data_IF_766604273949
#
_entry.id   IF_766604273949
#
_cell.length_a   1.000
_cell.length_b   1.000
_cell.length_c   1.000
_cell.angle_alpha   90.00
_cell.angle_beta   90.00
_cell.angle_gamma   90.00
#
_symmetry.space_group_name_H-M   'P 1'
#
loop_
_entity.id
_entity.type
_entity.pdbx_description
1 polymer ?
#
# COMPACT_ATOMS: atom_id res chain seq x y z
N UNK A 1 16.35 -27.21 13.33
CA UNK A 1 17.28 -26.16 13.27
C UNK A 1 16.77 -24.63 12.78
N UNK A 2 15.29 -24.86 11.98
CA UNK A 2 14.58 -23.89 11.13
C UNK A 2 13.98 -23.29 11.74
N UNK A 3 14.06 -23.17 13.73
CA UNK A 3 13.02 -22.67 14.43
C UNK A 3 13.34 -21.27 15.30
N UNK A 4 14.72 -21.63 16.22
CA UNK A 4 15.79 -20.68 16.99
C UNK A 4 15.76 -19.86 15.41
N UNK A 5 16.76 -19.80 14.39
CA UNK A 5 16.93 -19.21 12.45
C UNK A 5 15.80 -18.35 12.61
N UNK A 6 14.34 -19.03 12.57
CA UNK A 6 13.32 -18.07 12.52
C UNK A 6 12.86 -17.08 13.93
N UNK A 7 13.26 -17.37 14.94
CA UNK A 7 13.06 -16.80 15.69
C UNK A 7 13.90 -15.22 15.77
N UNK A 8 15.46 -15.53 15.72
CA UNK A 8 16.30 -14.60 15.36
C UNK A 8 15.85 -13.44 14.03
N UNK A 9 15.38 -14.12 12.73
CA UNK A 9 15.13 -13.22 11.96
C UNK A 9 13.48 -12.15 12.03
N UNK A 10 12.39 -13.15 12.76
CA UNK A 10 11.51 -12.61 13.17
C UNK A 10 11.81 -11.19 14.03
N UNK A 11 12.52 -11.44 14.98
CA UNK A 11 13.20 -10.46 15.79
C UNK A 11 14.23 -9.19 15.33
N UNK A 12 14.50 -9.58 14.28
CA UNK A 12 15.59 -8.53 13.26
C UNK A 12 14.82 -7.89 12.90
N UNK A 13 13.93 -8.24 12.20
CA UNK A 13 12.78 -7.76 11.30
C UNK A 13 11.37 -6.81 12.68
N UNK A 14 11.41 -6.93 13.46
CA UNK A 14 10.69 -6.04 14.77
C UNK A 14 12.14 -5.19 14.86
N UNK A 15 13.24 -5.53 15.32
CA UNK A 15 14.25 -3.96 15.67
C UNK A 15 14.57 -3.37 14.23
N UNK A 16 15.02 -3.73 13.31
CA UNK A 16 15.52 -3.39 12.19
C UNK A 16 15.15 -3.44 11.11
N UNK A 17 13.51 -3.60 10.83
CA UNK A 17 12.93 -3.62 9.96
C UNK A 17 12.52 -2.30 9.59
N UNK A 18 12.24 -1.63 8.05
CA UNK A 18 12.00 -0.28 7.50
C UNK A 18 10.71 -0.02 8.50
N UNK A 19 10.66 0.95 9.79
CA UNK A 19 9.18 1.48 10.07
C UNK A 19 9.35 2.49 9.06
N UNK A 20 8.65 2.42 8.08
CA UNK A 20 7.82 3.25 7.50
C UNK A 20 7.18 4.32 8.27
N UNK A 21 7.58 5.25 8.86
CA UNK A 21 7.36 6.51 9.77
C UNK A 21 5.85 7.00 9.07
N UNK A 22 4.86 5.97 9.08
CA UNK A 22 3.76 6.99 8.29
C UNK A 22 4.08 8.57 8.63
N UNK A 23 3.98 9.66 7.75
CA UNK A 23 4.04 11.03 7.97
C UNK A 23 2.42 11.22 8.33
N UNK A 24 1.90 10.96 9.52
CA UNK A 24 0.75 11.19 9.87
C UNK A 24 0.54 12.75 10.89
N UNK A 25 1.74 13.77 10.33
CA UNK A 25 2.02 14.94 10.83
C UNK A 25 0.78 15.87 10.89
N UNK A 26 -0.36 15.68 9.48
CA UNK A 26 -1.20 16.14 9.27
C UNK A 26 -2.94 16.03 9.87
N UNK A 27 -2.53 14.77 10.32
CA UNK A 27 -3.77 14.40 11.01
C UNK A 27 -3.96 14.11 12.34
N UNK A 28 -2.84 14.63 13.37
CA UNK A 28 -2.81 15.17 14.87
C UNK A 28 -3.42 16.35 14.85
N UNK A 29 -2.96 17.21 13.62
CA UNK A 29 -3.89 18.64 14.13
C UNK A 29 -5.70 18.92 14.05
N UNK A 30 -6.41 17.97 13.53
CA UNK A 30 -7.93 17.12 13.60
C UNK A 30 -8.27 16.84 14.98
N UNK A 31 -7.47 16.12 15.17
CA UNK A 31 -7.73 15.68 16.79
C UNK A 31 -7.03 16.30 17.87
N UNK A 32 -6.53 16.92 18.03
CA UNK A 32 -6.41 18.64 19.01
C UNK A 32 -7.63 19.17 19.07
N UNK A 33 -8.14 19.04 18.20
CA UNK A 33 -9.77 20.24 18.43
C UNK A 33 -10.73 19.31 19.05
N UNK A 34 -10.64 18.33 19.52
CA UNK A 34 -11.13 17.39 20.03
C UNK A 34 -11.21 17.25 21.51
N UNK A 35 -12.40 17.21 22.45
CA UNK A 35 -12.37 16.89 24.19
C UNK A 35 -11.62 15.88 24.45
N UNK A 36 -10.84 15.82 25.34
CA UNK A 36 -10.10 14.41 25.99
C UNK A 36 -11.20 13.23 25.69
N UNK A 37 -11.96 13.64 26.34
CA UNK A 37 -13.45 12.66 26.64
C UNK A 37 -13.27 12.24 24.69
N UNK A 38 -14.14 13.03 24.11
CA UNK A 38 -14.18 12.39 22.59
C UNK A 38 -13.06 11.78 21.82
N UNK A 39 -11.97 12.04 22.19
CA UNK A 39 -10.71 11.07 22.04
C UNK A 39 -10.73 10.11 22.38
N UNK A 40 -10.66 9.99 23.72
CA UNK A 40 -10.86 8.44 24.11
C UNK A 40 -11.79 7.60 23.86
N UNK A 41 -13.04 8.36 23.42
CA UNK A 41 -13.94 7.33 23.19
C UNK A 41 -13.54 6.88 21.37
N UNK A 42 -13.14 7.99 20.80
CA UNK A 42 -12.53 7.15 19.40
C UNK A 42 -11.47 6.45 19.42
N UNK A 43 -10.71 6.42 19.99
CA UNK A 43 -9.44 5.73 20.53
C UNK A 43 -9.73 4.06 21.05
N UNK A 44 -11.16 3.85 21.19
CA UNK A 44 -11.56 2.96 21.91
C UNK A 44 -12.37 2.57 20.67
N UNK A 45 -13.34 2.98 20.05
CA UNK A 45 -14.15 2.78 18.54
C UNK A 45 -13.04 2.10 17.70
N UNK A 46 -12.59 2.60 17.29
CA UNK A 46 -11.04 2.69 16.10
C UNK A 46 -10.41 1.67 16.81
N UNK A 47 -9.92 1.16 18.25
CA UNK A 47 -9.10 -0.17 19.08
C UNK A 47 -8.96 -1.02 17.86
N UNK A 48 -9.96 -1.41 17.49
CA UNK A 48 -10.31 -2.35 16.63
C UNK A 48 -10.16 -2.78 15.13
N UNK A 49 -10.34 -1.37 14.64
CA UNK A 49 -9.62 -1.40 13.10
C UNK A 49 -8.43 -1.35 13.17
N UNK A 50 -7.76 -0.24 14.40
CA UNK A 50 -6.47 -0.28 13.87
C UNK A 50 -5.44 -1.56 14.65
N UNK A 51 -6.10 -2.80 15.10
CA UNK A 51 -5.46 -3.58 15.46
C UNK A 51 -5.84 -4.70 14.67
N UNK A 52 -6.45 -4.67 13.93
CA UNK A 52 -6.89 -5.47 12.24
C UNK A 52 -5.65 -5.25 11.41
N UNK A 53 -5.82 -4.17 11.18
CA UNK A 53 -4.60 -3.18 10.21
C UNK A 53 -3.39 -3.67 10.61
N UNK A 54 -2.86 -3.51 12.30
CA UNK A 54 -1.70 -3.92 12.29
C UNK A 54 -1.11 -4.95 12.16
N UNK A 55 -1.90 -6.22 12.22
CA UNK A 55 -1.67 -7.50 12.10
C UNK A 55 -1.91 -7.61 11.02
N UNK A 56 -2.80 -7.46 10.10
CA UNK A 56 -2.50 -8.12 8.51
C UNK A 56 -1.32 -7.32 7.60
N UNK A 57 -1.12 -6.09 8.63
CA UNK A 57 0.51 -5.37 7.24
C UNK A 57 1.58 -6.21 8.02
N UNK A 58 1.82 -6.91 9.56
CA UNK A 58 2.65 -7.69 10.01
C UNK A 58 3.23 -8.89 9.93
N UNK A 59 1.99 -9.15 9.66
CA UNK A 59 1.90 -11.09 8.79
C UNK A 59 2.18 -10.82 7.16
N UNK A 60 1.93 -9.87 6.31
CA UNK A 60 2.26 -9.61 5.25
C UNK A 60 3.83 -9.23 5.15
N UNK A 61 3.73 -8.36 5.84
CA UNK A 61 5.66 -7.89 5.84
C UNK A 61 6.30 -9.43 6.52
N UNK A 62 5.94 -9.73 7.41
CA UNK A 62 6.75 -11.22 7.72
C UNK A 62 7.06 -12.09 6.93
N UNK A 63 5.81 -12.54 6.31
CA UNK A 63 6.13 -13.60 4.98
C UNK A 63 6.99 -13.03 3.73
N UNK A 64 6.86 -12.20 3.59
CA UNK A 64 7.10 -11.46 2.49
C UNK A 64 9.19 -10.77 2.83
N UNK A 65 9.69 -10.60 3.55
CA UNK A 65 10.35 -10.34 4.02
C UNK A 65 11.51 -11.20 5.29
N UNK A 66 10.73 -12.43 5.28
CA UNK A 66 11.37 -13.70 5.42
C UNK A 66 11.35 -15.07 4.09
N UNK A 67 12.64 -14.64 3.23
CA UNK A 67 12.97 -14.62 1.72
C UNK A 67 13.24 -16.38 2.24
N UNK A 68 13.78 -17.12 3.41
CA UNK A 68 14.61 -18.16 3.66
C UNK A 68 13.69 -19.08 4.46
N UNK A 69 12.85 -18.66 4.69
CA UNK A 69 12.01 -19.30 5.98
C UNK A 69 10.52 -19.12 5.95
N UNK A 70 9.68 -18.24 5.87
CA UNK A 70 7.99 -17.76 5.94
C UNK A 70 7.43 -18.25 4.28
N UNK A 71 8.58 -17.56 3.30
CA UNK A 71 8.29 -17.47 2.10
C UNK A 71 7.89 -18.83 1.18
N UNK A 72 8.93 -19.89 1.41
CA UNK A 72 8.67 -20.95 0.95
C UNK A 72 7.80 -22.06 1.46
N UNK A 73 7.62 -21.60 3.14
CA UNK A 73 6.73 -22.60 3.32
C UNK A 73 5.24 -21.56 3.12
N UNK A 74 5.25 -20.16 2.77
CA UNK A 74 4.03 -19.91 2.37
C UNK A 74 3.60 -20.63 0.88
N UNK A 75 4.60 -20.44 -0.11
CA UNK A 75 4.43 -20.88 -1.48
C UNK A 75 4.42 -22.28 -1.24
N UNK A 76 4.63 -23.40 -0.27
CA UNK A 76 4.70 -24.76 -0.43
C UNK A 76 3.13 -24.93 0.04
N UNK A 77 2.69 -23.86 0.79
CA UNK A 77 1.08 -24.08 1.28
C UNK A 77 -0.24 -23.92 0.62
N UNK A 78 0.58 -23.05 -0.64
CA UNK A 78 -0.38 -22.87 -1.66
C UNK A 78 -0.11 -23.80 -3.11
N UNK A 79 0.92 -24.20 -2.98
CA UNK A 79 1.70 -24.72 -4.70
C UNK A 79 -0.03 -25.53 -5.37
N UNK A 80 -0.77 -26.17 -4.41
CA UNK A 80 -1.91 -27.19 -4.67
C UNK A 80 -3.06 -26.26 -4.60
N UNK A 81 -3.12 -25.44 -4.67
CA UNK A 81 -4.61 -24.33 -4.42
C UNK A 81 -4.65 -23.30 -6.19
N UNK A 82 -5.69 -22.72 -5.78
CA UNK A 82 -6.00 -21.93 -7.25
C UNK A 82 -4.86 -20.55 -7.15
N UNK A 83 -3.97 -20.70 -5.80
CA UNK A 83 -3.59 -19.27 -5.54
C UNK A 83 -1.99 -19.72 -5.27
N UNK A 84 -1.79 -20.95 -6.08
CA UNK A 84 -0.63 -21.10 -5.88
C UNK A 84 0.64 -19.89 -6.63
N UNK A 85 0.17 -19.03 -7.52
CA UNK A 85 0.86 -17.97 -7.86
C UNK A 85 1.04 -16.95 -7.27
N UNK A 86 -0.01 -16.59 -6.40
CA UNK A 86 -0.52 -15.80 -5.62
C UNK A 86 0.29 -15.42 -4.04
N UNK A 87 1.01 -13.84 -3.92
CA UNK A 87 1.76 -13.92 -2.72
C UNK A 87 0.71 -12.70 -1.89
N UNK A 88 0.58 -13.04 -0.26
CA UNK A 88 0.08 -11.87 0.03
C UNK A 88 0.57 -10.38 -0.30
N UNK A 89 0.02 -9.57 -0.77
CA UNK A 89 0.56 -8.27 -0.95
C UNK A 89 0.77 -7.19 0.30
N UNK A 90 1.53 -6.81 0.01
CA UNK A 90 2.25 -5.40 0.89
C UNK A 90 1.73 -4.25 1.00
N UNK A 91 1.20 -3.72 1.94
CA UNK A 91 0.35 -1.98 1.91
C UNK A 91 1.80 -1.41 1.69
N UNK A 92 1.36 -0.29 0.76
CA UNK A 92 1.95 0.84 0.25
C UNK A 92 1.44 1.42 0.94
N UNK A 93 2.58 1.89 2.19
CA UNK A 93 1.31 3.45 2.62
C UNK A 93 0.80 4.86 1.81
N UNK A 94 1.28 4.50 0.70
CA UNK A 94 1.36 6.02 -0.26
C UNK A 94 0.23 6.00 -1.28
N UNK A 95 -0.28 4.31 -1.16
CA UNK A 95 -1.52 4.22 -2.43
C UNK A 95 -2.70 3.64 -1.44
N UNK A 96 -3.56 3.93 -1.73
CA UNK A 96 -4.81 3.69 -0.93
C UNK A 96 -5.49 2.48 -0.98
N UNK A 97 -5.09 1.73 -2.80
CA UNK A 97 -5.96 0.66 -2.79
C UNK A 97 -4.26 -0.42 -2.37
N UNK A 98 -3.25 -0.21 -1.79
CA UNK A 98 -2.23 -1.43 -1.07
C UNK A 98 -3.26 -1.63 0.11
N UNK A 99 -3.97 -0.86 1.03
CA UNK A 99 -4.73 -1.11 2.10
C UNK A 99 -5.69 -2.48 1.82
N UNK A 100 -6.59 -1.70 0.56
CA UNK A 100 -7.50 -2.59 0.04
C UNK A 100 -7.26 -3.45 -0.28
N UNK A 101 -6.28 -4.09 -1.28
CA UNK A 101 -5.88 -5.24 -2.34
C UNK A 101 -5.12 -5.95 -1.38
N UNK A 102 -4.29 -5.84 0.10
CA UNK A 102 -4.26 -6.34 1.04
C UNK A 102 -5.30 -7.28 1.81
N UNK A 103 -5.69 -6.29 2.06
CA UNK A 103 -7.51 -6.74 3.01
C UNK A 103 -8.01 -7.98 1.97
N UNK A 104 -8.41 -7.38 0.64
CA UNK A 104 -8.93 -8.27 -0.09
C UNK A 104 -8.33 -9.45 -0.26
N UNK A 105 -7.28 -9.53 -0.35
CA UNK A 105 -5.93 -11.29 -0.36
C UNK A 105 -6.52 -11.67 0.73
N UNK A 106 -6.53 -11.07 2.18
CA UNK A 106 -6.52 -11.98 2.97
C UNK A 106 -7.91 -12.13 3.26
N UNK A 107 -8.99 -11.61 3.13
CA UNK A 107 -10.50 -12.42 2.70
C UNK A 107 -10.71 -13.34 1.66
N UNK A 108 -10.16 -13.08 0.52
CA UNK A 108 -9.73 -14.46 -0.53
C UNK A 108 -9.17 -15.83 -0.25
N UNK A 109 -8.04 -15.85 0.70
CA UNK A 109 -7.03 -16.79 1.20
C UNK A 109 -7.48 -16.88 2.78
N UNK A 110 -8.39 -16.56 3.67
CA UNK A 110 -8.74 -16.62 4.58
C UNK A 110 -8.29 -17.97 5.37
N UNK A 111 -8.93 -18.88 4.84
CA UNK A 111 -8.45 -20.34 5.32
C UNK A 111 -6.85 -20.53 5.26
N UNK A 112 -6.45 -20.47 4.27
CA UNK A 112 -4.96 -20.29 4.10
C UNK A 112 -4.35 -19.69 5.52
N UNK A 113 -4.76 -18.12 5.40
CA UNK A 113 -4.20 -17.58 5.98
C UNK A 113 -4.71 -18.06 7.91
N UNK A 114 -5.55 -18.42 8.15
CA UNK A 114 -5.76 -19.02 9.41
C UNK A 114 -4.86 -20.46 9.77
N UNK A 115 -4.85 -21.51 8.85
CA UNK A 115 -3.76 -22.31 8.98
C UNK A 115 -2.27 -21.98 9.03
N UNK A 116 -2.00 -21.23 8.47
CA UNK A 116 -0.53 -20.30 8.07
C UNK A 116 -0.03 -19.84 9.24
N UNK A 117 -1.08 -19.27 9.75
CA UNK A 117 -0.83 -18.29 11.50
C UNK A 117 -0.88 -19.15 12.68
N UNK A 118 -1.75 -20.01 12.53
CA UNK A 118 -2.00 -21.25 13.50
C UNK A 118 -0.98 -22.22 13.67
N UNK A 119 -0.04 -22.14 12.65
CA UNK A 119 0.86 -23.36 13.39
C UNK A 119 1.86 -22.72 13.66
N UNK A 120 2.52 -23.41 14.62
CA UNK A 120 3.51 -22.77 15.98
C UNK A 120 4.51 -22.84 15.28
N UNK A 121 4.59 -23.42 14.24
CA UNK A 121 6.32 -23.47 13.39
C UNK A 121 6.54 -21.83 12.47
N UNK A 122 5.60 -21.49 12.42
CA UNK A 122 5.60 -20.11 11.88
C UNK A 122 5.61 -19.13 12.70
N UNK A 123 5.98 -18.94 13.86
CA UNK A 123 5.83 -17.96 15.07
C UNK A 123 5.15 -16.95 14.70
N UNK A 124 4.36 -16.93 14.25
CA UNK A 124 2.96 -15.91 13.90
C UNK A 124 1.84 -15.88 14.94
N UNK A 125 2.05 -16.63 16.33
CA UNK A 125 0.90 -17.11 16.72
C UNK A 125 0.43 -15.57 17.68
N UNK A 126 1.32 -14.58 17.63
CA UNK A 126 0.70 -13.51 17.85
C UNK A 126 -0.02 -12.54 17.26
N UNK A 127 -0.06 -12.90 16.04
CA UNK A 127 -1.14 -11.97 14.89
C UNK A 127 -2.40 -12.60 14.63
N UNK A 128 -2.67 -13.71 15.72
CA UNK A 128 -3.89 -14.30 15.16
C UNK A 128 -4.97 -13.02 14.82
N UNK A 129 -5.69 -13.30 14.12
CA UNK A 129 -6.69 -12.60 13.70
C UNK A 129 -8.33 -13.28 14.58
N UNK A 130 -8.81 -12.66 15.35
CA UNK A 130 -10.12 -12.95 16.07
C UNK A 130 -11.24 -12.78 14.93
N UNK A 131 -12.39 -13.14 15.54
CA UNK A 131 -13.53 -12.98 14.58
C UNK A 131 -13.87 -11.69 14.50
N UNK A 132 -13.84 -11.10 15.26
CA UNK A 132 -13.87 -9.14 14.92
C UNK A 132 -13.17 -8.82 14.39
N UNK A 133 -11.95 -9.55 14.99
CA UNK A 133 -11.23 -8.22 13.31
C UNK A 133 -11.19 -9.11 12.01
N UNK A 134 -11.83 -10.13 11.78
CA UNK A 134 -11.95 -10.52 10.34
C UNK A 134 -13.00 -9.84 9.79
N UNK A 135 -14.79 -9.76 10.73
CA UNK A 135 -15.25 -8.72 10.10
C UNK A 135 -14.90 -7.08 10.12
N UNK A 136 -14.36 -6.94 10.95
CA UNK A 136 -13.51 -5.58 10.55
C UNK A 136 -13.01 -5.30 9.59
N UNK A 137 -12.34 -6.38 8.95
CA UNK A 137 -11.32 -6.40 7.95
C UNK A 137 -12.20 -6.31 6.54
N UNK A 138 -13.91 -7.30 6.74
CA UNK A 138 -15.06 -7.39 5.78
C UNK A 138 -14.99 -5.79 5.43
N UNK A 139 -15.66 -5.20 7.17
CA UNK A 139 -15.59 -3.57 6.55
C UNK A 139 -15.24 -2.33 5.77
N UNK A 140 -13.77 -2.91 6.54
CA UNK A 140 -12.88 -1.98 5.86
C UNK A 140 -12.57 -1.77 4.09
N UNK A 141 -12.82 -3.36 3.90
CA UNK A 141 -12.90 -3.27 2.10
C UNK A 141 -14.09 -2.77 1.88
N UNK A 142 -15.13 -3.01 1.99
CA UNK A 142 -16.39 -2.71 1.77
C UNK A 142 -16.63 -1.23 1.34
N UNK A 143 -15.51 -0.70 2.58
CA UNK A 143 -15.81 0.91 2.77
C UNK A 143 -14.35 1.42 2.07
N UNK A 144 -13.34 0.50 1.84
CA UNK A 144 -12.51 1.53 1.09
C UNK A 144 -13.12 0.62 -0.88
N UNK A 145 -13.42 -0.30 -1.00
CA UNK A 145 -13.59 -0.54 -2.95
C UNK A 145 -14.46 0.86 -3.40
N UNK A 146 -15.05 1.44 -2.56
CA UNK A 146 -15.04 3.30 -3.39
C UNK A 146 -13.92 3.71 -4.24
N UNK A 147 -13.11 4.25 -3.22
CA UNK A 147 -11.69 4.34 -2.90
C UNK A 147 -10.72 3.44 -4.19
N UNK A 148 -10.97 2.22 -4.12
CA UNK A 148 -9.87 1.54 -4.91
C UNK A 148 -10.64 1.59 -6.61
N UNK A 149 -11.83 1.88 -6.64
CA UNK A 149 -12.46 2.09 -8.20
C UNK A 149 -11.91 3.83 -8.94
N UNK A 150 -11.50 4.57 -7.70
CA UNK A 150 -10.91 5.79 -8.33
C UNK A 150 -9.59 5.78 -8.91
N UNK A 151 -8.93 4.79 -8.80
CA UNK A 151 -7.51 4.41 -9.27
C UNK A 151 -7.34 3.87 -10.79
N UNK A 152 -8.73 3.74 -10.95
CA UNK A 152 -9.02 3.15 -12.46
C UNK A 152 -8.65 4.32 -13.26
N UNK A 153 -9.14 5.71 -12.67
CA UNK A 153 -8.99 6.82 -13.00
C UNK A 153 -7.92 7.13 -13.74
N UNK A 154 -8.17 7.65 -15.06
CA UNK A 154 -6.71 8.20 -15.50
C UNK A 154 -6.42 9.73 -14.78
N UNK A 155 -7.04 10.59 -13.97
CA UNK A 155 -7.14 11.88 -13.21
C UNK A 155 -6.43 11.09 -12.20
N UNK A 156 -6.47 10.53 -11.84
CA UNK A 156 -5.39 9.76 -10.41
C UNK A 156 -3.92 9.69 -10.75
N UNK A 157 -4.26 9.37 -11.86
CA UNK A 157 -2.33 8.43 -12.64
C UNK A 157 -2.09 9.36 -12.99
N UNK A 158 -2.44 10.65 -13.43
CA UNK A 158 -2.07 11.78 -14.48
C UNK A 158 -1.28 12.94 -13.07
N UNK A 159 -2.44 12.92 -12.03
CA UNK A 159 -2.24 13.68 -10.63
C UNK A 159 -1.21 13.82 -9.94
N UNK A 160 -1.02 12.40 -10.15
CA UNK A 160 0.28 11.82 -9.27
C UNK A 160 1.47 11.75 -9.88
N UNK A 161 1.69 11.50 -10.73
CA UNK A 161 2.54 11.19 -11.70
C UNK A 161 3.37 13.03 -12.24
N UNK A 162 2.40 14.02 -11.89
CA UNK A 162 2.71 15.81 -12.18
C UNK A 162 3.16 16.01 -11.14
N UNK A 163 2.84 15.77 -9.78
CA UNK A 163 3.71 15.89 -8.48
C UNK A 163 4.55 16.99 -8.23
N UNK A 164 5.14 17.95 -8.14
CA UNK A 164 6.11 18.65 -8.39
C UNK A 164 7.40 18.16 -7.58
N UNK A 165 7.35 17.56 -6.28
CA UNK A 165 7.96 16.89 -5.77
C UNK A 165 8.59 15.57 -5.88
N UNK A 166 7.67 14.92 -6.23
CA UNK A 166 7.73 13.42 -6.19
C UNK A 166 7.64 12.58 -7.53
N UNK A 167 7.37 12.90 -9.00
CA UNK A 167 7.55 12.70 -9.98
C UNK A 167 8.02 10.99 -9.80
N UNK A 168 8.55 10.80 -10.68
CA UNK A 168 8.72 8.72 -11.35
C UNK A 168 9.70 8.79 -10.30
N UNK A 169 10.81 9.27 -9.66
CA UNK A 169 11.79 8.55 -9.02
C UNK A 169 11.06 7.98 -7.21
N UNK A 170 10.10 8.92 -7.15
CA UNK A 170 9.75 8.30 -5.79
C UNK A 170 8.55 7.39 -5.94
N UNK A 171 8.29 6.60 -7.15
CA UNK A 171 7.19 5.65 -7.30
C UNK A 171 8.23 4.18 -7.60
N UNK A 172 9.59 4.45 -8.04
CA UNK A 172 10.75 3.82 -8.28
C UNK A 172 11.21 3.37 -6.73
N UNK A 173 11.34 4.17 -5.67
CA UNK A 173 11.96 4.30 -4.51
C UNK A 173 11.09 3.50 -3.64
N UNK A 174 10.08 3.54 -3.93
CA UNK A 174 8.49 3.18 -3.26
C UNK A 174 8.39 1.65 -3.65
N UNK A 175 9.27 0.98 -4.54
CA UNK A 175 9.18 0.02 -5.02
C UNK A 175 7.72 -0.23 -5.25
N UNK A 176 7.10 0.46 -6.37
CA UNK A 176 5.66 0.32 -6.89
C UNK A 176 5.55 -0.83 -8.25
N UNK A 177 4.61 -1.19 -8.93
CA UNK A 177 4.54 -2.47 -9.61
C UNK A 177 5.14 -1.61 -10.73
N UNK A 178 6.02 -2.35 -11.65
CA UNK A 178 6.13 -1.58 -13.30
C UNK A 178 5.44 -1.50 -13.64
N UNK A 179 4.22 -2.19 -14.16
CA UNK A 179 3.10 -1.91 -14.86
C UNK A 179 2.58 -1.46 -14.84
N UNK A 180 2.53 -1.09 -13.19
CA UNK A 180 1.28 0.17 -12.98
C UNK A 180 1.95 1.74 -13.25
N UNK A 181 3.36 1.77 -12.92
CA UNK A 181 3.85 3.01 -13.51
C UNK A 181 4.10 3.36 -14.60
N UNK A 182 4.48 2.26 -15.79
CA UNK A 182 4.10 2.62 -17.55
C UNK A 182 2.97 2.91 -18.09
N UNK A 183 2.15 2.30 -17.59
CA UNK A 183 0.45 2.66 -17.58
C UNK A 183 0.21 3.86 -17.39
N UNK A 184 0.50 4.32 -16.31
CA UNK A 184 0.48 5.44 -15.77
C UNK A 184 0.99 6.74 -16.36
N UNK A 185 2.05 6.73 -16.98
CA UNK A 185 2.99 7.26 -17.65
C UNK A 185 2.74 7.12 -18.94
N UNK A 186 2.27 6.56 -19.72
CA UNK A 186 1.58 6.20 -20.95
C UNK A 186 0.05 6.78 -21.06
N UNK A 187 -0.95 7.02 -20.26
CA UNK A 187 -2.12 7.81 -19.89
C UNK A 187 -1.59 9.25 -19.88
N UNK A 188 -0.48 9.64 -19.17
CA UNK A 188 -0.16 11.04 -19.01
C UNK A 188 0.35 11.65 -19.79
N UNK A 189 1.37 10.56 -20.76
CA UNK A 189 1.95 11.33 -22.25
C UNK A 189 0.54 11.39 -23.10
N UNK A 190 -0.39 9.99 -23.25
CA UNK A 190 -1.40 10.59 -24.38
C UNK A 190 -2.52 11.77 -24.20
N UNK A 191 -2.57 12.11 -22.55
CA UNK A 191 -3.75 13.46 -22.18
C UNK A 191 -2.68 14.68 -22.76
N UNK A 192 -1.37 14.46 -22.64
CA UNK A 192 -0.18 15.70 -22.95
C UNK A 192 -0.40 15.67 -24.30
N UNK A 193 -0.47 15.18 -25.30
CA UNK A 193 -0.22 14.78 -26.84
C UNK A 193 -1.54 15.45 -27.20
N UNK A 194 -2.48 14.92 -26.64
CA UNK A 194 -4.29 15.28 -26.86
C UNK A 194 -4.70 16.67 -26.66
N UNK A 195 -4.35 17.23 -25.10
CA UNK A 195 -4.99 18.10 -24.86
C UNK A 195 -4.02 19.67 -24.70
N UNK A 196 -2.68 19.64 -24.58
CA UNK A 196 -2.14 20.32 -24.13
C UNK A 196 -0.44 20.24 -25.05
N UNK A 197 -0.42 19.54 -26.03
CA UNK A 197 0.84 19.92 -26.92
C UNK A 197 0.54 20.57 -27.92
N UNK A 198 1.39 22.01 -28.07
CA UNK A 198 1.39 23.08 -28.84
C UNK A 198 1.19 22.67 -30.18
N UNK A 199 0.35 23.49 -30.93
CA UNK A 199 0.30 23.20 -32.32
C UNK A 199 1.36 23.73 -33.13
N UNK A 200 2.02 23.31 -33.92
CA UNK A 200 3.08 23.92 -34.91
C UNK A 200 2.98 25.48 -35.30
N UNK A 201 1.19 25.94 -35.21
CA UNK A 201 1.07 27.12 -35.64
C UNK A 201 0.59 28.04 -34.39
N UNK A 202 1.66 27.72 -33.23
CA UNK A 202 1.28 28.80 -32.12
C UNK A 202 2.99 29.59 -31.97
N UNK A 203 3.58 29.72 -32.56
CA UNK A 203 4.87 29.88 -32.11
C UNK A 203 4.99 31.29 -32.97
N UNK A 204 4.03 31.75 -34.01
CA UNK A 204 4.34 33.15 -34.16
C UNK A 204 3.54 34.72 -33.90
N UNK A 205 2.90 34.16 -32.31
CA UNK A 205 1.84 35.04 -31.97
C UNK A 205 2.65 35.56 -30.28
N UNK A 206 4.09 35.18 -29.82
CA UNK A 206 4.08 36.24 -28.45
C UNK A 206 5.33 36.40 -28.57
N UNK A 207 5.71 37.39 -29.09
CA UNK A 207 7.11 38.37 -28.61
C UNK A 207 5.74 38.89 -27.69
N UNK A 208 6.16 39.05 -26.33
CA UNK A 208 6.56 40.06 -25.18
C UNK A 208 6.57 39.43 -24.03
N UNK A 209 7.77 38.63 -23.40
CA UNK A 209 8.63 38.63 -21.78
C UNK A 209 7.53 38.46 -21.01
N UNK A 210 7.01 36.94 -20.13
CA UNK A 210 7.60 37.15 -18.67
C UNK A 210 8.16 35.51 -18.95
N UNK A 211 9.02 35.54 -17.79
CA UNK A 211 9.87 34.43 -17.21
C UNK A 211 9.12 32.80 -17.38
N UNK A 212 9.31 32.39 -18.54
CA UNK A 212 8.65 31.07 -17.91
C UNK A 212 10.10 30.17 -17.90
N UNK A 213 9.78 29.30 -16.97
CA UNK A 213 10.42 28.28 -16.37
C UNK A 213 9.96 27.29 -17.17
N UNK A 214 10.62 27.14 -17.95
CA UNK A 214 10.99 25.72 -19.14
C UNK A 214 10.69 24.36 -18.78
N UNK A 215 9.66 23.96 -17.89
CA UNK A 215 9.18 22.89 -17.60
C UNK A 215 9.81 21.52 -18.72
N UNK A 216 10.62 21.48 -18.89
CA UNK A 216 11.21 20.79 -20.11
C UNK A 216 10.83 19.07 -19.13
N UNK A 217 9.64 18.72 -19.94
CA UNK A 217 9.26 17.41 -19.31
C UNK A 217 10.21 16.68 -19.96
N UNK A 218 11.13 15.97 -19.71
CA UNK A 218 11.96 15.02 -20.27
C UNK A 218 11.37 13.71 -19.35
N UNK A 219 10.63 12.87 -19.84
CA UNK A 219 10.17 11.44 -19.94
C UNK A 219 11.66 10.76 -19.59
#
# INVERSE_FOLDING_TARGET
MGLEELYAELKDLEENGDREKDDVEGFVAVLDEMSEEERERWHREVAPVKSALYKTRKISYKIINSPTLLLPRWREQLAGTDFAQHTLLRDVATRWNSTHDMLLSFLKMKEHVMQFIDRSSNGLAEYILTDEEWEVISGLVSALTYYALTDDSDLYRMAMILHPKYKLDYFRKARWEQEWIDTAVRVTREAWERDFKPSDDDEESSSDTVHSDCVSFCF
#
